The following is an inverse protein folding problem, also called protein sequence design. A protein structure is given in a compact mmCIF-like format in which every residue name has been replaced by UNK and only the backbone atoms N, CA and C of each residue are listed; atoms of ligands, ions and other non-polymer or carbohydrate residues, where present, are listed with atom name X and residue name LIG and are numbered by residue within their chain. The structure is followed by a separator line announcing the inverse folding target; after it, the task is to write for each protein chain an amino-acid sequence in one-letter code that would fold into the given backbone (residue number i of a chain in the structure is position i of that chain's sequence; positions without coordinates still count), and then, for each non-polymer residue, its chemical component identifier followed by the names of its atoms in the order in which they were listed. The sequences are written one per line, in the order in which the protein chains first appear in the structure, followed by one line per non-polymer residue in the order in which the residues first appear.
data_IF_510282104439
#
_entry.id   IF_510282104439
#
_cell.length_a   1.000
_cell.length_b   1.000
_cell.length_c   1.000
_cell.angle_alpha   90.00
_cell.angle_beta   90.00
_cell.angle_gamma   90.00
#
_symmetry.space_group_name_H-M   'P 1'
#
loop_
_entity.id
_entity.type
_entity.pdbx_description
1 polymer ?
#
# COMPACT_ATOMS: atom_id res chain seq x y z
N UNK A 1 -9.29 -8.76 -55.99
CA UNK A 1 -8.27 -8.64 -54.87
C UNK A 1 -8.34 -7.74 -53.56
N UNK A 2 -8.70 -6.44 -53.77
CA UNK A 2 -8.45 -5.01 -53.05
C UNK A 2 -9.84 -5.41 -51.62
N UNK A 3 -10.47 -5.95 -51.61
CA UNK A 3 -11.44 -6.41 -50.99
C UNK A 3 -10.87 -6.94 -49.94
N UNK A 4 -10.34 -8.34 -49.90
CA UNK A 4 -9.48 -8.56 -49.02
C UNK A 4 -7.93 -7.21 -48.77
N UNK A 5 -7.42 -6.49 -49.44
CA UNK A 5 -6.82 -5.74 -48.77
C UNK A 5 -7.09 -4.44 -47.92
N UNK A 6 -8.56 -3.79 -48.25
CA UNK A 6 -9.59 -3.37 -47.53
C UNK A 6 -9.86 -3.57 -46.49
N UNK A 7 -10.24 -4.84 -46.47
CA UNK A 7 -10.60 -5.57 -44.77
C UNK A 7 -9.44 -5.33 -43.97
N UNK A 8 -8.04 -6.04 -44.82
CA UNK A 8 -6.96 -6.44 -44.01
C UNK A 8 -6.73 -5.19 -43.23
N UNK A 9 -6.26 -4.18 -44.29
CA UNK A 9 -6.37 -2.54 -43.76
C UNK A 9 -7.32 -1.60 -42.53
N UNK A 10 -8.55 -2.60 -42.58
CA UNK A 10 -9.43 -2.17 -41.32
C UNK A 10 -9.04 -2.85 -39.53
N UNK A 11 -8.62 -4.39 -40.19
CA UNK A 11 -8.07 -4.98 -39.23
C UNK A 11 -6.80 -4.34 -38.42
N UNK A 12 -5.50 -4.50 -39.45
CA UNK A 12 -4.66 -3.75 -39.15
C UNK A 12 -4.52 -2.68 -38.34
N UNK A 13 -5.53 -1.39 -38.54
CA UNK A 13 -5.98 -0.28 -37.96
C UNK A 13 -6.42 -0.49 -37.02
N UNK A 14 -7.17 -1.66 -36.24
CA UNK A 14 -8.13 -1.39 -35.57
C UNK A 14 -7.31 -2.59 -34.11
N UNK A 15 -6.26 -3.49 -34.66
CA UNK A 15 -5.21 -3.41 -33.90
C UNK A 15 -4.23 -2.87 -33.81
N UNK A 16 -3.58 -2.13 -34.57
CA UNK A 16 -3.21 -0.92 -33.62
C UNK A 16 -3.27 -0.10 -33.22
N UNK A 17 -4.47 0.70 -32.99
CA UNK A 17 -5.56 1.40 -32.20
C UNK A 17 -5.22 0.90 -31.17
N UNK A 18 -5.58 -0.67 -30.94
CA UNK A 18 -6.02 -1.36 -28.90
C UNK A 18 -4.56 -1.49 -28.75
N UNK A 19 -3.47 -1.80 -29.58
CA UNK A 19 -2.09 -2.03 -29.06
C UNK A 19 -1.65 -0.80 -28.63
N UNK A 20 -2.07 0.35 -29.19
CA UNK A 20 -1.50 2.13 -28.89
C UNK A 20 -2.13 2.29 -27.57
N UNK A 21 -3.32 1.95 -27.54
CA UNK A 21 -4.02 1.99 -26.31
C UNK A 21 -3.44 1.47 -24.99
N UNK A 22 -3.24 -0.31 -25.26
CA UNK A 22 -2.64 -0.95 -24.15
C UNK A 22 -1.19 -0.54 -23.55
N UNK A 23 -0.56 0.23 -24.70
CA UNK A 23 1.04 0.86 -24.39
C UNK A 23 0.87 2.14 -23.38
N UNK A 24 0.09 2.53 -23.88
CA UNK A 24 -0.40 3.87 -23.23
C UNK A 24 -0.49 3.48 -21.85
N UNK A 25 -1.86 2.33 -21.74
CA UNK A 25 -2.63 2.10 -20.25
C UNK A 25 -0.87 1.67 -19.74
N UNK A 26 -0.32 0.63 -20.12
CA UNK A 26 0.63 0.10 -19.41
C UNK A 26 1.93 1.39 -19.17
N UNK A 27 2.31 2.50 -19.72
CA UNK A 27 3.07 3.36 -19.37
C UNK A 27 2.39 4.24 -18.17
N UNK A 28 1.08 4.37 -17.88
CA UNK A 28 0.50 5.02 -17.20
C UNK A 28 0.52 4.45 -15.97
N UNK A 29 0.40 2.97 -15.15
CA UNK A 29 0.35 1.82 -14.44
C UNK A 29 1.80 1.80 -14.30
N UNK A 30 2.94 1.82 -14.84
CA UNK A 30 4.22 1.79 -14.23
C UNK A 30 4.71 3.36 -13.82
N UNK A 31 4.57 4.28 -14.54
CA UNK A 31 4.59 5.32 -13.83
C UNK A 31 4.07 5.98 -12.23
N UNK A 32 2.82 5.50 -12.39
CA UNK A 32 2.31 5.59 -10.89
C UNK A 32 3.19 4.56 -10.00
N UNK A 33 3.38 3.52 -9.96
CA UNK A 33 4.13 2.72 -9.48
C UNK A 33 5.45 2.81 -8.78
N UNK A 34 6.10 3.70 -10.08
CA UNK A 34 7.43 4.26 -9.69
C UNK A 34 7.16 5.44 -8.61
N UNK A 35 6.21 6.24 -8.90
CA UNK A 35 6.08 7.63 -8.08
C UNK A 35 5.33 6.93 -6.44
N UNK A 36 4.89 5.82 -6.59
CA UNK A 36 4.24 5.00 -5.00
C UNK A 36 5.68 4.74 -4.47
N UNK A 37 6.56 3.81 -5.18
CA UNK A 37 8.24 3.30 -4.68
C UNK A 37 8.66 4.79 -4.35
N UNK A 38 9.05 5.93 -4.98
CA UNK A 38 9.56 6.84 -4.58
C UNK A 38 9.09 7.52 -3.72
N UNK A 39 7.46 7.36 -3.22
CA UNK A 39 6.97 8.50 -2.06
C UNK A 39 7.67 7.74 -1.26
N UNK A 40 7.14 6.06 -0.97
CA UNK A 40 7.52 5.35 0.18
C UNK A 40 9.57 5.34 0.65
N UNK A 41 10.42 4.97 -0.56
CA UNK A 41 11.95 5.41 -0.43
C UNK A 41 11.96 6.64 0.46
N UNK A 42 11.58 7.63 0.03
CA UNK A 42 11.62 8.99 0.71
C UNK A 42 10.97 8.90 2.26
N UNK A 43 10.22 8.32 2.91
CA UNK A 43 9.85 8.40 3.65
C UNK A 43 10.61 7.38 4.94
N UNK A 44 11.15 6.32 3.87
CA UNK A 44 12.19 5.41 4.88
C UNK A 44 13.75 5.95 5.18
N UNK A 45 13.95 6.77 3.83
CA UNK A 45 15.01 8.06 3.84
C UNK A 45 15.00 9.24 5.41
N UNK A 46 13.58 9.63 5.80
CA UNK A 46 13.45 10.61 6.34
C UNK A 46 13.47 10.05 7.92
N UNK A 47 12.85 8.54 8.30
CA UNK A 47 12.54 7.95 9.20
C UNK A 47 14.10 7.71 9.32
N UNK A 48 15.20 6.86 8.76
CA UNK A 48 16.76 6.62 8.58
C UNK A 48 17.36 7.90 9.05
N UNK A 49 16.73 9.01 8.51
CA UNK A 49 17.94 10.86 8.94
C UNK A 49 17.20 10.56 10.24
N UNK A 50 16.23 10.91 10.42
CA UNK A 50 15.88 10.81 11.92
C UNK A 50 16.38 10.22 13.49
N UNK A 51 16.22 8.67 12.86
CA UNK A 51 17.17 7.71 13.73
C UNK A 51 18.42 8.07 13.91
N UNK A 52 19.33 8.77 12.58
CA UNK A 52 20.92 9.20 12.67
C UNK A 52 21.35 10.50 13.21
N UNK A 53 20.31 11.35 12.95
CA UNK A 53 20.22 12.68 13.91
C UNK A 53 20.22 12.65 15.55
N UNK A 54 18.80 11.62 16.15
CA UNK A 54 19.10 11.36 17.21
C UNK A 54 20.55 10.62 18.12
N UNK A 55 20.74 9.66 16.97
CA UNK A 55 21.58 9.55 17.79
C UNK A 55 22.57 10.02 17.96
N UNK A 56 23.07 10.81 16.64
CA UNK A 56 24.47 12.18 16.79
C UNK A 56 24.52 12.97 17.99
N UNK A 57 23.04 13.28 18.33
CA UNK A 57 22.17 14.23 19.14
C UNK A 57 22.80 13.30 20.71
N UNK A 58 22.07 12.05 21.10
CA UNK A 58 22.56 11.68 22.40
C UNK A 58 24.33 11.51 22.65
N UNK A 59 24.72 11.52 21.39
CA UNK A 59 26.10 11.09 21.56
C UNK A 59 26.83 12.60 21.87
N UNK A 60 26.23 13.55 21.41
CA UNK A 60 26.48 15.10 21.39
C UNK A 60 26.35 15.41 23.07
N UNK A 61 24.90 15.07 23.12
CA UNK A 61 24.53 15.84 24.61
C UNK A 61 25.24 15.15 25.66
N UNK A 62 25.69 13.60 25.58
CA UNK A 62 26.51 12.80 26.39
C UNK A 62 27.51 13.34 26.73
N UNK A 63 28.49 14.13 25.65
CA UNK A 63 29.69 14.10 25.78
C UNK A 63 29.78 15.39 26.53
N UNK A 64 28.54 16.49 26.03
CA UNK A 64 28.13 17.67 26.76
C UNK A 64 27.64 17.69 28.27
N UNK A 65 27.57 16.36 28.85
CA UNK A 65 27.10 15.91 30.07
C UNK A 65 26.00 16.71 30.40
N UNK A 66 25.11 16.78 29.81
CA UNK A 66 24.08 17.36 29.75
C UNK A 66 22.75 16.04 30.21
N UNK A 67 23.29 14.64 30.18
CA UNK A 67 22.13 13.45 31.03
C UNK A 67 22.80 13.56 32.47
N UNK A 68 21.97 13.71 33.46
CA UNK A 68 22.27 13.75 34.94
C UNK A 68 22.51 12.57 35.09
N UNK A 69 22.08 11.20 34.32
CA UNK A 69 22.38 9.71 34.52
C UNK A 69 22.17 8.83 34.01
N UNK A 70 22.59 7.69 33.85
CA UNK A 70 22.27 6.59 33.21
C UNK A 70 20.97 6.24 32.19
N UNK A 71 20.16 6.58 33.45
CA UNK A 71 18.41 6.44 33.76
C UNK A 71 17.98 7.25 31.70
N UNK A 72 18.55 8.67 32.16
CA UNK A 72 18.44 9.66 30.82
C UNK A 72 18.54 9.01 29.72
N UNK A 73 19.66 8.81 29.70
CA UNK A 73 20.59 8.52 28.32
C UNK A 73 19.44 7.04 27.60
N UNK A 74 19.05 6.13 28.94
CA UNK A 74 18.54 4.84 28.24
C UNK A 74 16.93 5.44 27.85
N UNK A 75 16.29 6.08 28.56
CA UNK A 75 15.02 6.66 27.96
C UNK A 75 15.32 7.28 26.78
N UNK A 76 16.37 8.40 26.79
CA UNK A 76 16.56 8.47 25.32
C UNK A 76 17.07 7.91 24.14
N UNK A 77 17.40 6.92 24.36
CA UNK A 77 17.51 5.89 22.81
C UNK A 77 16.47 4.98 23.60
N UNK A 78 15.30 4.82 24.20
CA UNK A 78 13.87 4.17 24.23
C UNK A 78 12.82 5.04 23.20
N UNK A 79 13.48 6.41 23.16
CA UNK A 79 12.37 7.46 22.32
C UNK A 79 12.62 7.34 21.02
N UNK A 80 14.36 6.67 20.36
CA UNK A 80 14.62 6.49 18.87
C UNK A 80 14.24 5.37 18.51
N UNK A 81 14.08 3.96 19.48
CA UNK A 81 13.58 3.03 19.53
C UNK A 81 12.03 2.52 18.45
N UNK A 82 11.48 3.58 18.99
CA UNK A 82 9.64 3.40 18.49
C UNK A 82 10.31 4.14 16.76
N UNK A 83 11.27 4.68 16.48
CA UNK A 83 11.21 5.41 15.05
C UNK A 83 12.03 4.21 14.34
N UNK A 84 12.89 3.80 15.22
CA UNK A 84 13.22 2.52 14.29
C UNK A 84 12.82 2.17 13.87
N UNK A 85 11.76 0.77 14.87
CA UNK A 85 10.36 -0.09 14.59
C UNK A 85 9.64 0.14 13.55
N UNK A 86 9.35 1.67 13.65
CA UNK A 86 8.36 1.79 12.28
C UNK A 86 9.53 1.63 11.06
N UNK A 87 10.47 2.18 11.06
CA UNK A 87 11.35 2.25 9.93
C UNK A 87 11.23 0.19 9.70
N UNK A 88 11.79 -0.02 10.41
CA UNK A 88 12.05 -1.76 10.35
C UNK A 88 10.19 -2.30 10.00
N UNK A 89 9.24 -2.26 10.34
CA UNK A 89 8.02 -2.13 10.46
C UNK A 89 7.58 -1.76 8.67
N UNK A 90 7.73 -1.01 8.18
CA UNK A 90 7.77 -0.41 7.12
C UNK A 90 8.39 -0.92 5.54
N UNK A 91 9.76 -1.68 6.34
CA UNK A 91 10.62 -2.30 5.11
C UNK A 91 10.38 -3.42 5.08
N UNK A 92 9.57 -4.14 6.50
CA UNK A 92 9.40 -5.45 6.46
C UNK A 92 8.26 -5.76 5.87
N UNK A 93 6.68 -4.71 5.67
CA UNK A 93 5.96 -5.02 5.01
C UNK A 93 6.18 -4.66 3.65
N UNK A 94 6.92 -3.99 3.42
CA UNK A 94 7.21 -3.91 1.54
C UNK A 94 7.80 -5.28 0.96
N UNK A 95 8.82 -5.78 2.13
CA UNK A 95 9.53 -7.19 1.85
C UNK A 95 8.71 -8.29 1.70
N UNK A 96 7.46 -8.31 2.64
CA UNK A 96 6.64 -9.67 2.92
C UNK A 96 5.44 -9.56 2.67
N UNK A 97 4.86 -7.98 1.94
CA UNK A 97 3.89 -8.13 0.51
C UNK A 97 4.49 -8.78 -0.66
N UNK A 98 4.50 -10.11 -0.75
CA UNK A 98 4.45 -10.65 -2.09
C UNK A 98 3.37 -10.56 -2.89
N UNK A 99 3.16 -10.19 -3.42
CA UNK A 99 1.86 -10.08 -4.36
C UNK A 99 0.40 -11.40 -3.71
N UNK A 100 0.70 -12.33 -4.01
CA UNK A 100 0.08 -13.12 -3.28
C UNK A 100 -0.34 -12.64 -1.92
N UNK A 101 0.27 -12.14 -0.91
CA UNK A 101 -0.28 -11.10 0.26
C UNK A 101 -1.16 -10.47 0.31
N UNK A 102 -0.89 -9.96 -0.90
CA UNK A 102 -1.86 -8.42 -1.29
C UNK A 102 -3.37 -8.94 -1.64
N UNK A 103 -3.28 -10.41 -2.59
CA UNK A 103 -4.03 -10.98 -3.07
C UNK A 103 -4.91 -11.41 -1.73
N UNK A 104 -3.96 -12.05 -1.44
CA UNK A 104 -4.85 -12.93 0.14
C UNK A 104 -5.49 -11.70 1.08
N UNK A 105 -4.99 -10.47 1.27
CA UNK A 105 -5.62 -9.49 1.83
C UNK A 105 -7.34 -8.57 1.41
N UNK A 106 -6.97 -8.47 -0.24
CA UNK A 106 -8.03 -8.10 -1.39
C UNK A 106 -9.40 -8.87 -1.08
N UNK A 107 -8.54 -10.73 -1.14
CA UNK A 107 -9.75 -11.37 -0.89
C UNK A 107 -10.39 -11.58 0.43
N UNK A 108 -10.01 -11.40 1.51
CA UNK A 108 -10.35 -11.29 2.87
C UNK A 108 -10.98 -9.88 3.35
N UNK A 109 -10.87 -8.77 2.82
CA UNK A 109 -11.73 -7.69 2.21
C UNK A 109 -13.11 -7.99 1.76
N UNK A 110 -13.05 -8.05 0.72
CA UNK A 110 -14.05 -8.76 -0.26
C UNK A 110 -15.19 -9.41 0.54
N UNK A 111 -14.57 -10.76 0.88
CA UNK A 111 -15.22 -11.94 1.53
C UNK A 111 -16.15 -11.26 2.88
N UNK A 112 -15.15 -9.95 3.39
CA UNK A 112 -15.68 -9.69 4.86
C UNK A 112 -16.99 -8.35 4.23
N UNK A 113 -16.87 -8.02 3.22
CA UNK A 113 -17.94 -6.84 2.55
C UNK A 113 -19.12 -7.62 2.22
N UNK A 114 -19.00 -8.66 1.33
CA UNK A 114 -20.13 -10.19 0.93
C UNK A 114 -20.78 -10.22 2.00
N UNK A 115 -19.92 -10.30 3.12
CA UNK A 115 -20.82 -11.32 3.76
C UNK A 115 -21.54 -10.25 5.10
N UNK A 116 -21.08 -9.45 5.09
CA UNK A 116 -22.01 -8.29 5.98
C UNK A 116 -23.16 -7.14 4.80
N UNK A 117 -22.95 -7.51 3.29
CA UNK A 117 -23.94 -7.37 2.67
C UNK A 117 -25.45 -8.40 2.56
N UNK A 118 -24.48 -9.64 2.44
CA UNK A 118 -25.89 -10.89 2.86
C UNK A 118 -26.00 -10.94 4.06
N UNK A 119 -25.87 -10.42 5.17
CA UNK A 119 -26.52 -10.43 6.51
C UNK A 119 -27.61 -9.42 6.63
N UNK A 120 -26.85 -8.10 5.90
CA UNK A 120 -27.64 -7.02 5.76
C UNK A 120 -29.32 -7.28 5.39
N UNK A 121 -29.26 -7.97 4.03
CA UNK A 121 -30.22 -8.65 3.08
C UNK A 121 -31.66 -9.09 3.59
N UNK A 122 -30.36 -10.20 4.55
CA UNK A 122 -31.44 -11.40 5.24
C UNK A 122 -32.42 -10.50 6.82
N UNK A 123 -31.66 -9.59 6.98
CA UNK A 123 -32.44 -8.64 8.35
C UNK A 123 -33.38 -7.96 7.74
N UNK A 124 -33.28 -7.53 6.41
CA UNK A 124 -34.66 -6.84 5.46
C UNK A 124 -35.21 -7.83 4.72
N UNK A 125 -35.11 -9.14 4.46
CA UNK A 125 -36.03 -10.25 4.04
C UNK A 125 -37.23 -10.29 5.76
N UNK A 126 -36.76 -10.66 6.89
CA UNK A 126 -36.97 -10.98 8.23
C UNK A 126 -37.89 -9.83 8.55
N UNK A 127 -37.70 -8.30 8.10
CA UNK A 127 -38.70 -7.61 8.33
C UNK A 127 -40.07 -6.94 7.74
N UNK A 128 -40.00 -8.00 6.72
CA UNK A 128 -41.57 -7.99 6.18
C UNK A 128 -42.27 -9.07 5.73
N UNK A 129 -42.12 -10.35 6.37
CA UNK A 129 -43.17 -11.31 6.72
C UNK A 129 -43.93 -10.97 7.25
N UNK A 130 -45.57 -10.88 6.36
CA UNK A 130 -46.68 -10.62 7.11
C UNK A 130 -47.07 -11.38 8.35
N UNK A 131 -47.67 -11.16 9.48
CA UNK A 131 -48.33 -11.60 10.20
C UNK A 131 -48.91 -13.17 9.76
N UNK A 132 -48.89 -14.22 10.06
CA UNK A 132 -50.07 -15.34 9.54
C UNK A 132 -51.11 -15.45 10.96
N UNK A 133 -52.02 -14.99 10.61
CA UNK A 133 -53.53 -14.47 11.26
C UNK A 133 -53.60 -16.15 11.74
N UNK A 134 -53.53 -16.06 13.25
CA UNK A 134 -54.38 -17.68 13.43
C UNK A 134 -55.60 -17.66 13.35
#
# INVERSE_FOLDING_TARGET
MDNLFFWWSIVSTVLGVLLLAGTIWQYLTARNEREKTKAQVKVWMQDANGVSQSLSRIVSDNLAGRYSSTNDVCNTIWSVQANAFALYQSLYEERCVTEEEYKARQKKLSDKLEANQLASLEQQGQTHMPPTVS
#
